data_IF_031666229832
#
_entry.id   IF_031666229832
#
_cell.length_a   1.000
_cell.length_b   1.000
_cell.length_c   1.000
_cell.angle_alpha   90.00
_cell.angle_beta   90.00
_cell.angle_gamma   90.00
#
_symmetry.space_group_name_H-M   'P 1'
#
loop_
_entity.id
_entity.type
_entity.pdbx_description
1 polymer ?
2 non-polymer ?
3 non-polymer ?
4 non-polymer ?
5 non-polymer ?
6 water ?
#
# COMPACT_ATOMS: atom_id res chain seq x y z
N UNK A 1 7.90 -18.62 -17.90
CA UNK A 1 6.55 -18.75 -17.25
C UNK A 1 6.47 -17.76 -16.08
N UNK A 2 5.26 -17.58 -15.56
CA UNK A 2 5.05 -16.75 -14.39
C UNK A 2 5.15 -17.66 -13.18
N UNK A 3 6.03 -17.32 -12.24
CA UNK A 3 6.13 -18.09 -11.02
C UNK A 3 5.89 -17.28 -9.76
N UNK A 4 5.72 -15.97 -9.87
CA UNK A 4 5.46 -15.13 -8.71
C UNK A 4 4.39 -14.12 -9.06
N UNK A 5 3.54 -13.82 -8.10
CA UNK A 5 2.52 -12.79 -8.25
C UNK A 5 2.63 -11.89 -7.02
N UNK A 6 2.92 -10.62 -7.25
CA UNK A 6 3.09 -9.63 -6.19
C UNK A 6 1.90 -8.68 -6.17
N UNK A 7 1.49 -8.31 -4.96
CA UNK A 7 0.42 -7.37 -4.72
C UNK A 7 0.96 -6.18 -3.91
N UNK A 8 0.16 -5.13 -3.84
CA UNK A 8 0.37 -4.00 -2.93
C UNK A 8 -0.88 -4.04 -2.05
N UNK A 9 -0.81 -4.75 -0.92
CA UNK A 9 -2.01 -5.06 -0.18
C UNK A 9 -2.65 -3.79 0.39
N UNK A 10 -1.93 -3.10 1.28
CA UNK A 10 -2.40 -1.84 1.85
C UNK A 10 -2.35 -0.80 0.74
N UNK A 11 -3.24 -0.94 -0.26
CA UNK A 11 -3.25 -0.05 -1.40
C UNK A 11 -3.99 -0.58 -2.60
N UNK A 12 -4.21 -1.90 -2.64
CA UNK A 12 -4.95 -2.52 -3.72
C UNK A 12 -5.85 -3.64 -3.21
N UNK A 13 -5.89 -3.87 -1.91
CA UNK A 13 -6.72 -4.92 -1.34
C UNK A 13 -7.59 -4.41 -0.20
N UNK A 14 -7.40 -3.15 0.24
CA UNK A 14 -8.20 -2.54 1.29
C UNK A 14 -9.31 -1.74 0.63
N UNK A 15 -10.55 -1.96 1.06
CA UNK A 15 -11.67 -1.25 0.46
C UNK A 15 -11.50 0.25 0.65
N UNK A 16 -12.05 1.03 -0.28
CA UNK A 16 -11.94 2.49 -0.16
C UNK A 16 -12.77 2.99 1.02
N UNK A 17 -13.95 2.40 1.23
CA UNK A 17 -14.74 2.76 2.40
C UNK A 17 -13.98 2.43 3.69
N UNK A 18 -13.30 1.29 3.72
CA UNK A 18 -12.58 0.89 4.93
C UNK A 18 -11.42 1.82 5.21
N UNK A 19 -10.62 2.12 4.19
CA UNK A 19 -9.46 2.99 4.39
C UNK A 19 -9.88 4.37 4.84
N UNK A 20 -10.90 4.94 4.19
CA UNK A 20 -11.40 6.25 4.61
C UNK A 20 -11.88 6.21 6.05
N UNK A 21 -12.63 5.18 6.42
CA UNK A 21 -13.15 5.07 7.78
C UNK A 21 -12.02 4.93 8.80
N UNK A 22 -10.99 4.14 8.48
CA UNK A 22 -9.83 4.08 9.38
C UNK A 22 -9.30 5.48 9.62
N UNK A 23 -9.04 6.22 8.54
CA UNK A 23 -8.45 7.54 8.66
C UNK A 23 -9.38 8.51 9.37
N UNK A 24 -10.68 8.46 9.05
CA UNK A 24 -11.62 9.34 9.73
C UNK A 24 -11.63 9.05 11.23
N UNK A 25 -11.64 7.77 11.59
CA UNK A 25 -11.68 7.41 13.01
C UNK A 25 -10.44 7.86 13.73
N UNK A 26 -9.28 7.85 13.05
CA UNK A 26 -8.07 8.39 13.65
C UNK A 26 -8.25 9.87 13.95
N UNK A 27 -8.75 10.63 12.97
CA UNK A 27 -8.93 12.06 13.17
C UNK A 27 -9.92 12.34 14.29
N UNK A 28 -11.01 11.59 14.34
CA UNK A 28 -11.98 11.75 15.42
C UNK A 28 -11.33 11.53 16.77
N UNK A 29 -10.49 10.50 16.88
CA UNK A 29 -9.78 10.22 18.12
C UNK A 29 -8.80 11.34 18.46
N UNK A 30 -8.05 11.81 17.47
CA UNK A 30 -7.09 12.89 17.70
C UNK A 30 -7.81 14.13 18.23
N UNK A 31 -8.97 14.45 17.68
CA UNK A 31 -9.58 15.74 17.99
C UNK A 31 -10.38 15.73 19.29
N UNK A 32 -10.92 14.57 19.68
CA UNK A 32 -11.81 14.53 20.81
C UNK A 32 -12.94 15.52 20.65
N UNK A 33 -13.08 16.44 21.60
CA UNK A 33 -14.16 17.43 21.57
C UNK A 33 -13.75 18.75 20.93
N UNK A 34 -12.52 18.85 20.42
CA UNK A 34 -12.12 20.06 19.74
C UNK A 34 -13.11 20.38 18.60
N UNK A 35 -13.48 21.66 18.41
CA UNK A 35 -14.56 22.02 17.48
C UNK A 35 -14.16 22.14 16.02
N UNK A 36 -13.43 21.14 15.52
CA UNK A 36 -13.05 21.07 14.11
C UNK A 36 -13.68 19.82 13.52
N UNK A 37 -14.27 19.95 12.34
CA UNK A 37 -14.85 18.81 11.64
C UNK A 37 -13.76 17.80 11.30
N UNK A 38 -13.87 16.56 11.76
CA UNK A 38 -12.81 15.58 11.48
C UNK A 38 -12.59 15.32 10.00
N UNK A 39 -13.64 15.42 9.19
CA UNK A 39 -13.48 15.22 7.75
C UNK A 39 -12.64 16.33 7.13
N UNK A 40 -12.73 17.56 7.65
CA UNK A 40 -11.87 18.61 7.13
C UNK A 40 -10.42 18.38 7.54
N UNK A 41 -10.18 18.00 8.80
CA UNK A 41 -8.82 17.66 9.20
C UNK A 41 -8.25 16.56 8.30
N UNK A 42 -9.04 15.52 8.06
CA UNK A 42 -8.57 14.40 7.23
C UNK A 42 -8.18 14.87 5.84
N UNK A 43 -9.05 15.66 5.19
CA UNK A 43 -8.72 16.22 3.88
C UNK A 43 -7.40 16.98 3.91
N UNK A 44 -7.25 17.87 4.90
CA UNK A 44 -6.01 18.63 5.00
C UNK A 44 -4.82 17.72 5.27
N UNK A 45 -5.00 16.72 6.13
CA UNK A 45 -3.92 15.78 6.41
C UNK A 45 -3.47 15.06 5.15
N UNK A 46 -4.43 14.56 4.37
CA UNK A 46 -4.09 13.84 3.16
C UNK A 46 -3.28 14.72 2.21
N UNK A 47 -3.74 15.95 2.00
CA UNK A 47 -2.98 16.88 1.16
C UNK A 47 -1.53 16.98 1.62
N UNK A 48 -1.31 17.31 2.90
CA UNK A 48 0.04 17.54 3.39
C UNK A 48 0.87 16.26 3.33
N UNK A 49 0.26 15.12 3.66
CA UNK A 49 0.94 13.84 3.55
C UNK A 49 1.47 13.63 2.14
N UNK A 50 0.57 13.69 1.15
CA UNK A 50 0.97 13.53 -0.24
C UNK A 50 2.14 14.44 -0.59
N UNK A 51 2.04 15.73 -0.23
CA UNK A 51 3.14 16.65 -0.48
C UNK A 51 4.43 16.11 0.13
N UNK A 52 4.41 15.84 1.45
CA UNK A 52 5.63 15.46 2.14
C UNK A 52 6.24 14.21 1.51
N UNK A 53 5.43 13.22 1.17
CA UNK A 53 5.95 12.00 0.56
C UNK A 53 6.46 12.25 -0.85
N UNK A 54 5.84 13.18 -1.58
CA UNK A 54 6.34 13.54 -2.90
C UNK A 54 7.79 13.99 -2.82
N UNK A 55 8.15 14.70 -1.74
CA UNK A 55 9.53 15.14 -1.55
C UNK A 55 10.47 13.96 -1.34
N UNK A 56 9.95 12.79 -0.98
CA UNK A 56 10.76 11.64 -0.63
C UNK A 56 10.79 10.56 -1.72
N UNK A 57 9.94 10.65 -2.73
CA UNK A 57 9.93 9.63 -3.78
C UNK A 57 11.35 9.40 -4.28
N UNK A 58 11.70 8.12 -4.44
CA UNK A 58 12.98 7.74 -4.96
C UNK A 58 14.16 7.93 -4.03
N UNK A 59 13.95 8.48 -2.85
CA UNK A 59 15.04 8.84 -1.97
C UNK A 59 15.26 7.76 -0.91
N UNK A 60 16.40 7.81 -0.23
CA UNK A 60 16.64 6.87 0.88
C UNK A 60 15.48 6.90 1.87
N UNK A 61 15.20 5.74 2.44
CA UNK A 61 14.04 5.57 3.30
C UNK A 61 14.20 6.36 4.59
N UNK A 62 13.07 6.82 5.12
CA UNK A 62 12.96 7.50 6.40
C UNK A 62 11.65 6.95 6.96
N UNK A 63 11.60 6.60 8.24
CA UNK A 63 10.34 6.06 8.79
C UNK A 63 9.14 6.93 8.44
N UNK A 64 8.12 6.33 7.82
CA UNK A 64 6.95 7.09 7.41
C UNK A 64 6.16 7.55 8.61
N UNK A 65 6.23 6.82 9.73
CA UNK A 65 5.56 7.29 10.94
C UNK A 65 6.17 8.60 11.43
N UNK A 66 7.49 8.75 11.29
CA UNK A 66 8.11 10.04 11.63
C UNK A 66 7.60 11.14 10.72
N UNK A 67 7.50 10.86 9.41
CA UNK A 67 7.02 11.85 8.45
C UNK A 67 5.58 12.24 8.78
N UNK A 68 4.74 11.26 9.09
CA UNK A 68 3.34 11.55 9.37
C UNK A 68 3.16 12.31 10.67
N UNK A 69 4.04 12.09 11.65
CA UNK A 69 3.97 12.84 12.89
C UNK A 69 4.34 14.31 12.66
N UNK A 70 5.36 14.57 11.82
CA UNK A 70 5.68 15.95 11.47
C UNK A 70 4.50 16.64 10.80
N UNK A 71 3.79 15.92 9.93
CA UNK A 71 2.61 16.49 9.27
C UNK A 71 1.54 16.82 10.31
N UNK A 72 1.29 15.89 11.23
CA UNK A 72 0.29 16.13 12.25
C UNK A 72 0.67 17.29 13.16
N UNK A 73 1.97 17.49 13.39
CA UNK A 73 2.41 18.64 14.18
C UNK A 73 2.05 19.95 13.47
N UNK A 74 2.20 19.98 12.14
CA UNK A 74 1.82 21.17 11.40
C UNK A 74 0.32 21.40 11.46
N UNK A 75 -0.47 20.32 11.43
CA UNK A 75 -1.92 20.47 11.48
C UNK A 75 -2.38 20.94 12.84
N UNK A 76 -1.79 20.39 13.90
CA UNK A 76 -2.12 20.86 15.25
C UNK A 76 -1.81 22.34 15.40
N UNK A 77 -0.64 22.76 14.92
CA UNK A 77 -0.30 24.18 14.94
C UNK A 77 -1.29 24.99 14.10
N UNK A 78 -1.66 24.48 12.92
CA UNK A 78 -2.55 25.23 12.04
C UNK A 78 -3.91 25.45 12.70
N UNK A 79 -4.47 24.41 13.30
CA UNK A 79 -5.85 24.46 13.74
C UNK A 79 -5.99 24.71 15.23
N UNK A 80 -4.90 24.62 16.00
CA UNK A 80 -4.93 24.99 17.39
C UNK A 80 -5.20 23.88 18.37
N UNK A 81 -5.36 22.65 17.93
CA UNK A 81 -5.56 21.56 18.87
C UNK A 81 -4.20 21.04 19.35
N UNK A 82 -4.23 20.36 20.50
CA UNK A 82 -2.99 19.86 21.08
C UNK A 82 -2.48 18.66 20.28
N UNK A 83 -1.17 18.64 20.03
CA UNK A 83 -0.58 17.53 19.30
C UNK A 83 -0.87 16.22 20.02
N UNK A 84 -1.45 15.22 19.35
CA UNK A 84 -1.84 13.99 20.04
C UNK A 84 -0.62 13.13 20.34
N UNK A 85 -0.50 12.71 21.60
CA UNK A 85 0.54 11.75 21.95
C UNK A 85 0.15 10.35 21.47
N UNK A 86 1.16 9.55 21.15
CA UNK A 86 0.97 8.15 20.76
C UNK A 86 0.12 8.03 19.50
N UNK A 87 0.37 8.92 18.54
CA UNK A 87 -0.38 8.89 17.30
C UNK A 87 -0.24 7.55 16.59
N UNK A 88 0.96 6.95 16.62
CA UNK A 88 1.12 5.69 15.90
C UNK A 88 0.30 4.58 16.56
N UNK A 89 0.11 4.62 17.87
CA UNK A 89 -0.75 3.62 18.52
C UNK A 89 -2.21 3.85 18.17
N UNK A 90 -2.65 5.11 18.16
CA UNK A 90 -4.01 5.41 17.73
C UNK A 90 -4.24 4.85 16.32
N UNK A 91 -3.27 5.10 15.43
CA UNK A 91 -3.45 4.72 14.05
C UNK A 91 -3.46 3.20 13.90
N UNK A 92 -2.56 2.49 14.57
CA UNK A 92 -2.57 1.05 14.44
C UNK A 92 -3.84 0.43 15.02
N UNK A 93 -4.31 0.93 16.17
CA UNK A 93 -5.54 0.41 16.73
C UNK A 93 -6.72 0.63 15.79
N UNK A 94 -6.83 1.81 15.19
CA UNK A 94 -7.95 2.07 14.29
C UNK A 94 -7.85 1.22 13.02
N UNK A 95 -6.64 1.03 12.49
CA UNK A 95 -6.48 0.20 11.31
C UNK A 95 -6.91 -1.25 11.60
N UNK A 96 -6.45 -1.80 12.71
CA UNK A 96 -6.82 -3.17 13.04
C UNK A 96 -8.30 -3.29 13.32
N UNK A 97 -8.94 -2.25 13.84
CA UNK A 97 -10.35 -2.32 14.18
C UNK A 97 -11.25 -2.14 12.97
N UNK A 98 -10.97 -1.18 12.11
CA UNK A 98 -11.86 -0.84 11.02
C UNK A 98 -11.32 -1.22 9.66
N UNK A 99 -10.06 -1.64 9.56
CA UNK A 99 -9.54 -2.06 8.27
C UNK A 99 -10.40 -3.17 7.68
N UNK A 100 -10.56 -3.14 6.36
CA UNK A 100 -11.44 -4.08 5.66
C UNK A 100 -10.88 -4.37 4.29
N UNK A 101 -10.91 -5.65 3.92
CA UNK A 101 -10.45 -6.09 2.61
C UNK A 101 -11.59 -6.08 1.60
N UNK A 102 -11.24 -5.88 0.33
CA UNK A 102 -12.18 -6.15 -0.76
C UNK A 102 -12.66 -7.59 -0.62
N UNK A 103 -13.90 -7.89 -1.00
CA UNK A 103 -14.48 -9.19 -0.63
C UNK A 103 -13.78 -10.40 -1.24
N UNK A 104 -13.12 -10.26 -2.39
CA UNK A 104 -12.55 -11.40 -3.08
C UNK A 104 -11.09 -11.65 -2.73
N UNK A 105 -10.50 -10.88 -1.81
CA UNK A 105 -9.06 -10.91 -1.63
C UNK A 105 -8.61 -12.27 -1.09
N UNK A 106 -9.23 -12.74 0.00
CA UNK A 106 -8.78 -13.98 0.63
C UNK A 106 -8.82 -15.14 -0.35
N UNK A 107 -9.91 -15.24 -1.11
CA UNK A 107 -10.03 -16.31 -2.09
C UNK A 107 -8.90 -16.26 -3.11
N UNK A 108 -8.59 -15.06 -3.61
CA UNK A 108 -7.58 -14.92 -4.66
C UNK A 108 -6.20 -15.29 -4.14
N UNK A 109 -5.84 -14.83 -2.93
CA UNK A 109 -4.54 -15.17 -2.38
C UNK A 109 -4.42 -16.67 -2.16
N UNK A 110 -5.45 -17.28 -1.59
CA UNK A 110 -5.42 -18.73 -1.36
C UNK A 110 -5.29 -19.49 -2.69
N UNK A 111 -6.07 -19.10 -3.71
CA UNK A 111 -6.03 -19.82 -4.97
C UNK A 111 -4.66 -19.71 -5.62
N UNK A 112 -3.96 -18.60 -5.42
CA UNK A 112 -2.66 -18.42 -6.04
C UNK A 112 -1.55 -19.09 -5.23
N UNK A 113 -1.71 -19.14 -3.91
CA UNK A 113 -0.59 -19.54 -3.06
C UNK A 113 -0.14 -20.96 -3.36
N UNK A 114 -1.04 -21.80 -3.85
CA UNK A 114 -0.67 -23.18 -4.12
C UNK A 114 0.24 -23.36 -5.31
N UNK A 115 0.21 -22.43 -6.27
CA UNK A 115 0.90 -22.60 -7.53
C UNK A 115 1.93 -21.52 -7.83
N UNK A 116 1.94 -20.42 -7.08
CA UNK A 116 2.87 -19.34 -7.29
C UNK A 116 3.46 -18.91 -5.96
N UNK A 117 4.60 -18.21 -6.03
CA UNK A 117 5.05 -17.38 -4.91
C UNK A 117 4.14 -16.15 -4.86
N UNK A 118 3.38 -16.01 -3.79
CA UNK A 118 2.48 -14.87 -3.61
C UNK A 118 3.15 -13.89 -2.66
N UNK A 119 3.43 -12.69 -3.16
CA UNK A 119 4.13 -11.71 -2.37
C UNK A 119 3.40 -10.40 -2.20
N UNK A 120 3.75 -9.66 -1.15
CA UNK A 120 3.24 -8.34 -0.89
C UNK A 120 4.40 -7.36 -0.97
N UNK A 121 4.17 -6.22 -1.62
CA UNK A 121 5.17 -5.18 -1.78
C UNK A 121 4.55 -3.90 -1.25
N UNK A 122 5.08 -3.39 -0.13
CA UNK A 122 4.43 -2.34 0.64
C UNK A 122 5.35 -1.16 0.91
N UNK A 123 4.81 0.04 0.78
CA UNK A 123 5.52 1.26 1.19
C UNK A 123 4.93 1.70 2.52
N UNK A 124 5.35 1.01 3.57
CA UNK A 124 4.85 1.20 4.93
C UNK A 124 5.93 0.70 5.87
N UNK A 125 6.05 1.31 7.05
CA UNK A 125 7.00 0.80 8.03
C UNK A 125 6.66 -0.66 8.32
N UNK A 126 7.69 -1.50 8.43
CA UNK A 126 7.49 -2.94 8.41
C UNK A 126 6.67 -3.39 9.62
N UNK A 127 6.96 -2.86 10.80
CA UNK A 127 6.28 -3.33 12.01
C UNK A 127 4.79 -3.06 11.98
N UNK A 128 4.32 -1.82 11.78
CA UNK A 128 2.86 -1.62 11.74
C UNK A 128 2.21 -2.30 10.54
N UNK A 129 2.86 -2.26 9.37
CA UNK A 129 2.33 -2.91 8.19
C UNK A 129 2.04 -4.38 8.47
N UNK A 130 2.99 -5.07 9.10
CA UNK A 130 2.84 -6.50 9.36
C UNK A 130 1.77 -6.77 10.41
N UNK A 131 1.71 -5.93 11.44
CA UNK A 131 0.63 -6.03 12.43
C UNK A 131 -0.73 -5.85 11.78
N UNK A 132 -0.83 -4.90 10.84
CA UNK A 132 -2.09 -4.68 10.13
C UNK A 132 -2.48 -5.90 9.32
N UNK A 133 -1.53 -6.46 8.58
CA UNK A 133 -1.82 -7.67 7.80
C UNK A 133 -2.20 -8.82 8.72
N UNK A 134 -1.53 -8.94 9.86
CA UNK A 134 -1.93 -9.91 10.87
C UNK A 134 -3.38 -9.70 11.29
N UNK A 135 -3.75 -8.44 11.58
CA UNK A 135 -5.11 -8.16 12.02
C UNK A 135 -6.12 -8.45 10.91
N UNK A 136 -5.74 -8.20 9.65
CA UNK A 136 -6.64 -8.48 8.54
C UNK A 136 -6.75 -9.97 8.25
N UNK A 137 -5.88 -10.79 8.82
CA UNK A 137 -5.93 -12.23 8.65
C UNK A 137 -5.20 -12.77 7.44
N UNK A 138 -4.39 -11.97 6.77
CA UNK A 138 -3.78 -12.42 5.52
C UNK A 138 -2.26 -12.48 5.59
N UNK A 139 -1.66 -12.10 6.71
CA UNK A 139 -0.20 -12.09 6.80
C UNK A 139 0.38 -13.43 6.34
N UNK A 140 -0.18 -14.53 6.84
CA UNK A 140 0.39 -15.85 6.56
C UNK A 140 -0.05 -16.42 5.21
N UNK A 141 -0.93 -15.73 4.49
CA UNK A 141 -1.23 -16.14 3.12
C UNK A 141 -0.14 -15.72 2.15
N UNK A 142 0.76 -14.83 2.56
CA UNK A 142 1.84 -14.41 1.69
C UNK A 142 3.07 -15.29 1.90
N UNK A 143 3.71 -15.65 0.79
CA UNK A 143 5.01 -16.28 0.85
C UNK A 143 6.10 -15.28 1.19
N UNK A 144 5.91 -14.01 0.85
CA UNK A 144 6.86 -12.98 1.23
C UNK A 144 6.13 -11.65 1.40
N UNK A 145 6.66 -10.82 2.29
CA UNK A 145 6.23 -9.45 2.52
C UNK A 145 7.48 -8.58 2.46
N UNK A 146 7.50 -7.61 1.55
CA UNK A 146 8.67 -6.77 1.33
C UNK A 146 8.25 -5.31 1.46
N UNK A 147 9.04 -4.54 2.20
CA UNK A 147 8.72 -3.15 2.47
C UNK A 147 9.85 -2.25 2.00
N UNK A 148 9.50 -0.97 1.83
CA UNK A 148 10.50 0.05 1.55
C UNK A 148 11.51 0.18 2.69
N UNK A 149 11.08 -0.02 3.93
CA UNK A 149 12.02 0.02 5.05
C UNK A 149 13.09 -1.07 4.92
N UNK A 150 12.70 -2.25 4.43
CA UNK A 150 13.69 -3.29 4.19
C UNK A 150 14.60 -2.93 3.02
N UNK A 151 14.03 -2.36 1.96
CA UNK A 151 14.82 -2.08 0.77
C UNK A 151 15.76 -0.91 0.98
N UNK A 152 15.34 0.09 1.77
CA UNK A 152 16.15 1.26 2.03
C UNK A 152 15.86 2.46 1.15
N UNK A 153 14.84 2.38 0.29
CA UNK A 153 14.51 3.48 -0.60
C UNK A 153 13.01 3.54 -0.85
N UNK A 154 12.51 4.76 -1.02
CA UNK A 154 11.12 4.96 -1.42
C UNK A 154 10.93 4.70 -2.91
N UNK A 155 9.74 4.20 -3.26
CA UNK A 155 9.37 4.13 -4.66
C UNK A 155 9.47 5.52 -5.27
N UNK A 156 9.68 5.61 -6.59
CA UNK A 156 9.79 4.52 -7.57
C UNK A 156 11.17 3.88 -7.64
N UNK A 157 12.03 4.07 -6.64
CA UNK A 157 13.29 3.38 -6.61
C UNK A 157 13.06 1.88 -6.74
N UNK A 158 13.81 1.18 -7.61
CA UNK A 158 13.50 -0.23 -7.88
C UNK A 158 14.00 -1.21 -6.82
N UNK A 159 14.70 -0.75 -5.79
CA UNK A 159 15.31 -1.70 -4.86
C UNK A 159 14.25 -2.57 -4.18
N UNK A 160 13.09 -1.98 -3.88
CA UNK A 160 12.05 -2.76 -3.23
C UNK A 160 11.62 -3.93 -4.11
N UNK A 161 11.53 -3.69 -5.42
CA UNK A 161 11.17 -4.76 -6.36
C UNK A 161 12.30 -5.76 -6.52
N UNK A 162 13.53 -5.27 -6.58
CA UNK A 162 14.67 -6.18 -6.64
C UNK A 162 14.68 -7.11 -5.43
N UNK A 163 14.41 -6.57 -4.24
CA UNK A 163 14.41 -7.40 -3.05
C UNK A 163 13.26 -8.40 -3.05
N UNK A 164 12.05 -7.97 -3.44
CA UNK A 164 10.92 -8.88 -3.51
C UNK A 164 11.21 -10.04 -4.46
N UNK A 165 11.82 -9.75 -5.61
CA UNK A 165 12.17 -10.79 -6.56
C UNK A 165 13.20 -11.75 -5.97
N UNK A 166 14.20 -11.22 -5.26
CA UNK A 166 15.17 -12.08 -4.60
C UNK A 166 14.48 -13.05 -3.64
N UNK A 167 13.55 -12.53 -2.82
CA UNK A 167 12.84 -13.42 -1.90
C UNK A 167 12.10 -14.53 -2.64
N UNK A 168 11.50 -14.21 -3.79
CA UNK A 168 10.83 -15.21 -4.60
C UNK A 168 11.80 -16.09 -5.38
N UNK A 169 13.07 -15.71 -5.46
CA UNK A 169 14.07 -16.50 -6.15
C UNK A 169 14.01 -16.48 -7.66
N UNK A 170 13.40 -15.46 -8.26
CA UNK A 170 13.23 -15.39 -9.70
C UNK A 170 13.53 -14.00 -10.23
N UNK A 171 13.86 -13.93 -11.51
CA UNK A 171 14.03 -12.63 -12.15
C UNK A 171 12.67 -12.07 -12.54
N UNK A 172 12.66 -10.77 -12.85
CA UNK A 172 11.39 -10.06 -13.01
C UNK A 172 10.51 -10.61 -14.11
N UNK A 173 11.11 -11.17 -15.15
CA UNK A 173 10.33 -11.71 -16.26
C UNK A 173 9.44 -12.86 -15.83
N UNK A 174 9.69 -13.45 -14.66
CA UNK A 174 8.88 -14.55 -14.14
C UNK A 174 7.80 -14.07 -13.19
N UNK A 175 7.55 -12.76 -13.09
CA UNK A 175 6.67 -12.22 -12.07
C UNK A 175 5.67 -11.21 -12.63
N UNK A 176 4.50 -11.18 -12.00
CA UNK A 176 3.50 -10.16 -12.27
C UNK A 176 3.35 -9.30 -11.02
N UNK A 177 3.12 -8.00 -11.23
CA UNK A 177 2.89 -7.06 -10.15
C UNK A 177 1.51 -6.43 -10.31
N UNK A 178 0.66 -6.61 -9.31
CA UNK A 178 -0.70 -6.06 -9.28
C UNK A 178 -0.68 -4.80 -8.43
N UNK A 179 -0.88 -3.63 -9.07
CA UNK A 179 -0.93 -2.38 -8.36
C UNK A 179 -2.09 -1.52 -8.84
N UNK A 180 -2.32 -0.42 -8.13
CA UNK A 180 -3.38 0.52 -8.49
C UNK A 180 -2.83 1.87 -8.94
N UNK A 181 -1.51 2.03 -8.98
CA UNK A 181 -0.87 3.30 -9.35
C UNK A 181 0.29 2.95 -10.27
N UNK A 182 0.15 3.15 -11.58
CA UNK A 182 1.22 2.80 -12.51
C UNK A 182 2.40 3.76 -12.53
N UNK A 183 2.45 4.70 -11.59
CA UNK A 183 3.55 5.66 -11.52
C UNK A 183 4.70 5.06 -10.72
N UNK A 184 4.43 4.67 -9.48
CA UNK A 184 5.45 4.10 -8.62
C UNK A 184 5.89 2.70 -9.05
N UNK A 185 5.13 2.05 -9.94
CA UNK A 185 5.47 0.72 -10.42
C UNK A 185 6.17 0.74 -11.77
N UNK A 186 5.74 1.61 -12.69
CA UNK A 186 6.37 1.65 -14.01
C UNK A 186 7.79 2.20 -13.93
N UNK A 187 8.00 3.21 -13.09
CA UNK A 187 9.33 3.73 -12.86
C UNK A 187 10.24 2.83 -12.07
N UNK A 188 9.74 1.70 -11.59
CA UNK A 188 10.55 0.78 -10.83
C UNK A 188 10.46 -0.66 -11.31
N UNK A 189 9.25 -1.16 -11.52
CA UNK A 189 9.07 -2.57 -11.83
C UNK A 189 9.25 -2.90 -13.30
N UNK A 190 8.76 -2.04 -14.20
CA UNK A 190 8.90 -2.30 -15.63
C UNK A 190 10.37 -2.39 -16.04
N UNK A 191 11.24 -1.62 -15.38
CA UNK A 191 12.67 -1.72 -15.65
C UNK A 191 13.20 -3.12 -15.40
N UNK A 192 12.58 -3.86 -14.47
CA UNK A 192 13.05 -5.18 -14.09
C UNK A 192 12.38 -6.30 -14.87
N UNK A 193 11.53 -5.98 -15.84
CA UNK A 193 10.93 -6.98 -16.69
C UNK A 193 9.65 -7.59 -16.18
N UNK A 194 9.10 -7.07 -15.09
CA UNK A 194 7.88 -7.63 -14.54
C UNK A 194 6.69 -7.27 -15.43
N UNK A 195 5.66 -8.13 -15.40
CA UNK A 195 4.39 -7.86 -16.06
C UNK A 195 3.48 -7.11 -15.10
N UNK A 196 3.01 -5.94 -15.50
CA UNK A 196 2.19 -5.09 -14.64
C UNK A 196 0.71 -5.29 -14.92
N UNK A 197 -0.05 -5.50 -13.85
CA UNK A 197 -1.51 -5.52 -13.88
C UNK A 197 -1.99 -4.31 -13.08
N UNK A 198 -2.75 -3.43 -13.74
CA UNK A 198 -3.34 -2.27 -13.07
C UNK A 198 -4.74 -2.65 -12.60
N UNK A 199 -4.99 -2.48 -11.30
CA UNK A 199 -6.32 -2.69 -10.75
C UNK A 199 -7.06 -1.35 -10.77
N UNK A 200 -8.15 -1.29 -11.53
CA UNK A 200 -8.96 -0.08 -11.73
C UNK A 200 -10.41 -0.50 -11.51
N UNK A 201 -10.85 -0.52 -10.26
CA UNK A 201 -12.14 -1.12 -9.94
C UNK A 201 -13.31 -0.34 -10.52
N UNK A 202 -13.17 0.98 -10.66
CA UNK A 202 -14.26 1.82 -11.15
C UNK A 202 -13.96 2.46 -12.50
N UNK A 203 -12.92 2.01 -13.18
CA UNK A 203 -12.57 2.54 -14.48
C UNK A 203 -12.30 4.03 -14.49
N UNK A 204 -11.52 4.50 -13.52
CA UNK A 204 -11.26 5.93 -13.37
C UNK A 204 -9.82 6.31 -13.68
N UNK A 205 -9.02 5.40 -14.22
CA UNK A 205 -7.62 5.68 -14.49
C UNK A 205 -7.28 5.42 -15.95
N UNK A 206 -8.26 5.61 -16.84
CA UNK A 206 -8.07 5.24 -18.24
C UNK A 206 -6.84 5.92 -18.84
N UNK A 207 -6.51 7.13 -18.37
CA UNK A 207 -5.37 7.85 -18.93
C UNK A 207 -4.04 7.23 -18.54
N UNK A 208 -4.03 6.20 -17.69
CA UNK A 208 -2.81 5.52 -17.30
C UNK A 208 -2.80 4.05 -17.69
N UNK A 209 -3.86 3.56 -18.33
CA UNK A 209 -3.89 2.16 -18.76
C UNK A 209 -2.72 1.84 -19.69
N UNK A 210 -2.27 2.82 -20.49
CA UNK A 210 -1.21 2.55 -21.45
C UNK A 210 0.11 2.17 -20.77
N UNK A 211 0.27 2.50 -19.49
CA UNK A 211 1.47 2.15 -18.75
C UNK A 211 1.34 0.82 -18.04
N UNK A 212 0.39 -0.02 -18.45
CA UNK A 212 0.14 -1.30 -17.82
C UNK A 212 -0.08 -2.36 -18.89
N UNK A 213 0.37 -3.58 -18.60
CA UNK A 213 0.21 -4.68 -19.54
C UNK A 213 -1.20 -5.26 -19.51
N UNK A 214 -1.86 -5.20 -18.36
CA UNK A 214 -3.23 -5.66 -18.23
C UNK A 214 -3.96 -4.74 -17.25
N UNK A 215 -5.28 -4.66 -17.38
CA UNK A 215 -6.12 -3.89 -16.49
C UNK A 215 -7.24 -4.81 -16.02
N UNK A 216 -7.53 -4.77 -14.72
CA UNK A 216 -8.61 -5.56 -14.14
C UNK A 216 -9.43 -4.66 -13.21
N UNK A 217 -10.68 -5.07 -13.00
CA UNK A 217 -11.55 -4.43 -12.03
C UNK A 217 -11.88 -5.34 -10.85
N UNK A 218 -11.53 -6.63 -10.94
CA UNK A 218 -11.75 -7.59 -9.88
C UNK A 218 -10.51 -8.46 -9.79
N UNK A 219 -10.05 -8.75 -8.57
CA UNK A 219 -8.82 -9.49 -8.41
C UNK A 219 -8.92 -10.94 -8.87
N UNK A 220 -10.12 -11.48 -9.01
CA UNK A 220 -10.25 -12.83 -9.56
C UNK A 220 -9.80 -12.91 -11.01
N UNK A 221 -9.72 -11.76 -11.71
CA UNK A 221 -9.19 -11.78 -13.06
C UNK A 221 -7.70 -12.09 -13.09
N UNK A 222 -6.97 -11.78 -12.02
CA UNK A 222 -5.53 -11.99 -12.01
C UNK A 222 -5.20 -13.46 -12.26
N UNK A 223 -5.94 -14.36 -11.61
CA UNK A 223 -5.66 -15.79 -11.74
C UNK A 223 -5.75 -16.21 -13.20
N UNK A 224 -6.72 -15.66 -13.94
CA UNK A 224 -6.92 -16.05 -15.34
C UNK A 224 -5.79 -15.52 -16.21
N UNK A 225 -5.36 -14.28 -15.97
CA UNK A 225 -4.25 -13.71 -16.72
C UNK A 225 -3.00 -14.57 -16.57
N UNK A 226 -2.67 -14.98 -15.35
CA UNK A 226 -1.42 -15.70 -15.14
C UNK A 226 -1.53 -17.13 -15.63
N UNK A 227 -2.66 -17.80 -15.36
CA UNK A 227 -2.84 -19.17 -15.85
C UNK A 227 -2.76 -19.22 -17.37
N UNK A 228 -3.16 -18.14 -18.05
CA UNK A 228 -3.09 -18.12 -19.51
C UNK A 228 -1.68 -17.76 -19.98
N UNK A 229 -1.04 -16.78 -19.35
CA UNK A 229 0.36 -16.50 -19.63
C UNK A 229 1.20 -17.77 -19.55
N UNK A 230 0.75 -18.73 -18.73
CA UNK A 230 1.45 -20.00 -18.53
C UNK A 230 0.87 -21.14 -19.35
N UNK A 231 -0.18 -20.90 -20.13
CA UNK A 231 -0.82 -21.94 -20.91
C UNK A 231 -0.45 -21.89 -22.39
#
# INVERSE_FOLDING_TARGET
MIRAVFFDSLGTLISVEGAYKVRLKIMEEVLGDYPLNPATLLDEYEKLAREAFSNYAGKPYRPMRDILEEVMRKLAEKYGFKYPENLREISLRMACRYGELYPEVVEVLKSLKGKYHVGDILQRDTEPATAFLDALGIKDLFDSITTSEEAGFFKPHPRIFELALKKAGVKGEKAVYVGDNPVKDAGGSKNLGMTSILLDRKGEKREFWDKADFIVSDLREVIKIVDELNGQGSLEHHHHHH
#
